data_IF_423977216897
#
_entry.id   IF_423977216897
#
_cell.length_a   1.000
_cell.length_b   1.000
_cell.length_c   1.000
_cell.angle_alpha   90.00
_cell.angle_beta   90.00
_cell.angle_gamma   90.00
#
_symmetry.space_group_name_H-M   'P 1'
#
loop_
_entity.id
_entity.type
_entity.pdbx_description
1 polymer ?
#
# COMPACT_ATOMS: atom_id res chain seq x y z
N UNK A 1 -9.83 7.72 -1.59
CA UNK A 1 -8.29 7.05 -1.94
C UNK A 1 -8.25 6.24 -3.30
N UNK A 2 -7.38 6.15 -4.08
CA UNK A 2 -7.10 6.28 -5.17
C UNK A 2 -7.61 4.71 -5.77
N UNK A 3 -7.25 3.99 -5.04
CA UNK A 3 -7.75 2.12 -5.08
C UNK A 3 -8.76 1.43 -4.18
N UNK A 4 -9.81 2.66 -3.98
CA UNK A 4 -11.49 2.59 -3.63
C UNK A 4 -12.07 1.70 -4.25
N UNK A 5 -11.60 2.16 -5.43
CA UNK A 5 -13.15 1.71 -6.68
C UNK A 5 -12.90 0.00 -6.64
N UNK A 6 -11.41 -0.18 -6.64
CA UNK A 6 -11.61 -1.65 -7.10
C UNK A 6 -11.99 -2.59 -5.34
N UNK A 7 -12.24 -2.11 -4.19
CA UNK A 7 -12.57 -2.47 -2.78
C UNK A 7 -14.03 -2.78 -3.14
N UNK A 8 -14.76 -1.62 -3.35
CA UNK A 8 -16.22 -1.49 -3.66
C UNK A 8 -16.59 -2.54 -5.23
N UNK A 9 -15.87 -2.51 -6.13
CA UNK A 9 -16.30 -3.12 -6.85
C UNK A 9 -16.22 -5.08 -6.27
N UNK A 10 -15.26 -5.07 -5.55
CA UNK A 10 -15.11 -6.53 -4.87
C UNK A 10 -16.08 -6.89 -3.65
N UNK A 11 -16.10 -6.08 -3.13
CA UNK A 11 -17.42 -6.35 -1.95
C UNK A 11 -19.12 -6.48 -2.87
N UNK A 12 -19.22 -5.80 -4.19
CA UNK A 12 -20.10 -5.78 -5.02
C UNK A 12 -20.34 -7.52 -5.33
N UNK A 13 -19.28 -7.89 -5.91
CA UNK A 13 -18.97 -9.21 -6.92
C UNK A 13 -19.11 -10.35 -5.84
N UNK A 14 -18.66 -10.21 -4.32
CA UNK A 14 -18.87 -11.01 -2.98
C UNK A 14 -20.25 -11.37 -2.32
N UNK A 15 -21.25 -9.70 -2.58
CA UNK A 15 -22.43 -9.52 -2.57
C UNK A 15 -23.69 -10.55 -3.55
N UNK A 16 -22.69 -10.53 -4.70
CA UNK A 16 -23.67 -11.80 -5.81
C UNK A 16 -22.79 -13.04 -5.80
N UNK A 17 -22.26 -13.39 -4.84
CA UNK A 17 -21.83 -14.62 -4.71
C UNK A 17 -20.86 -15.04 -5.48
N UNK A 18 -20.38 -14.40 -6.52
CA UNK A 18 -19.44 -13.99 -7.34
C UNK A 18 -17.84 -14.58 -6.97
N UNK A 19 -17.28 -15.31 -6.51
CA UNK A 19 -16.13 -15.62 -5.68
C UNK A 19 -14.55 -15.37 -6.47
N UNK A 20 -15.02 -16.36 -7.63
CA UNK A 20 -13.78 -15.74 -8.91
C UNK A 20 -13.75 -14.03 -8.88
N UNK A 21 -14.92 -13.93 -9.32
CA UNK A 21 -14.93 -11.81 -9.84
C UNK A 21 -14.30 -11.38 -8.51
N UNK A 22 -14.72 -11.58 -7.03
CA UNK A 22 -14.26 -10.86 -6.03
C UNK A 22 -12.78 -10.96 -5.54
N UNK A 23 -12.23 -12.58 -6.01
CA UNK A 23 -10.28 -13.04 -6.16
C UNK A 23 -9.47 -11.81 -6.82
N UNK A 24 -9.93 -11.72 -7.85
CA UNK A 24 -9.35 -10.85 -9.40
C UNK A 24 -9.57 -9.45 -8.94
N UNK A 25 -10.70 -9.45 -8.65
CA UNK A 25 -10.57 -7.76 -7.81
C UNK A 25 -9.72 -7.41 -6.73
N UNK A 26 -9.61 -8.26 -5.92
CA UNK A 26 -8.77 -8.44 -4.41
C UNK A 26 -7.14 -8.05 -5.02
N UNK A 27 -6.88 -9.04 -6.12
CA UNK A 27 -5.92 -8.96 -6.17
C UNK A 27 -5.44 -7.40 -7.42
N UNK A 28 -6.25 -6.97 -8.08
CA UNK A 28 -6.39 -5.32 -8.44
C UNK A 28 -5.86 -4.25 -7.50
N UNK A 29 -6.93 -4.54 -6.20
CA UNK A 29 -6.68 -4.04 -4.79
C UNK A 29 -5.24 -3.78 -4.51
N UNK A 30 -4.85 -5.07 -4.28
CA UNK A 30 -3.18 -5.30 -4.16
C UNK A 30 -1.70 -4.39 -5.01
N UNK A 31 -2.83 -4.55 -6.37
CA UNK A 31 -1.50 -4.21 -6.87
C UNK A 31 -1.60 -2.86 -7.10
N UNK A 32 -2.94 -2.01 -6.96
CA UNK A 32 -3.00 -0.11 -7.14
C UNK A 32 -2.75 -0.20 -5.69
N UNK A 33 -2.33 -0.67 -4.89
CA UNK A 33 -2.09 -0.21 -3.36
C UNK A 33 -0.43 0.07 -3.89
N UNK A 34 0.04 -1.14 -4.07
CA UNK A 34 1.46 -1.58 -4.00
C UNK A 34 2.55 -0.62 -5.07
N UNK A 35 1.80 -0.47 -6.21
CA UNK A 35 1.89 0.12 -7.44
C UNK A 35 1.71 1.68 -6.78
N UNK A 36 1.34 2.38 -5.91
CA UNK A 36 0.71 3.22 -5.97
C UNK A 36 1.86 3.96 -4.76
N UNK A 37 2.12 3.16 -3.36
CA UNK A 37 2.91 3.06 -2.68
C UNK A 37 4.94 3.34 -3.23
N UNK A 38 4.81 2.23 -4.09
CA UNK A 38 6.29 2.59 -4.85
C UNK A 38 6.61 3.66 -5.73
N UNK A 39 5.34 4.50 -5.89
CA UNK A 39 5.71 5.33 -6.87
C UNK A 39 5.50 6.10 -5.99
N UNK A 40 5.01 6.65 -4.47
CA UNK A 40 5.15 8.22 -3.72
C UNK A 40 6.31 7.78 -2.98
N UNK A 41 7.29 6.43 -2.80
CA UNK A 41 8.38 6.15 -2.41
C UNK A 41 9.42 6.92 -3.39
N UNK A 42 9.41 6.16 -4.46
CA UNK A 42 10.45 6.96 -5.93
C UNK A 42 10.40 8.73 -5.89
N UNK A 43 9.11 8.89 -6.09
CA UNK A 43 8.47 10.58 -6.19
C UNK A 43 9.12 11.48 -4.47
N UNK A 44 9.66 10.65 -3.47
CA UNK A 44 10.35 10.97 -2.52
C UNK A 44 8.82 11.68 -1.74
N UNK A 45 7.74 11.27 -1.77
CA UNK A 45 6.31 12.22 -1.10
C UNK A 45 6.29 10.96 -0.31
N UNK A 46 7.48 10.76 1.07
CA UNK A 46 7.35 10.08 2.00
C UNK A 46 5.94 10.01 3.29
N UNK A 47 5.38 10.98 3.57
CA UNK A 47 4.69 11.19 4.22
C UNK A 47 2.83 10.66 3.64
N UNK A 48 2.82 10.86 2.02
CA UNK A 48 1.88 10.11 1.37
C UNK A 48 2.10 8.89 1.28
N UNK A 49 3.26 8.15 1.61
CA UNK A 49 3.78 6.69 1.41
C UNK A 49 3.09 5.85 2.38
N UNK A 50 3.42 6.98 4.17
CA UNK A 50 3.41 6.23 5.14
C UNK A 50 1.93 6.30 5.29
N UNK A 51 0.96 7.48 5.08
CA UNK A 51 -0.33 7.18 5.16
C UNK A 51 -1.01 6.62 3.89
N UNK A 52 -0.80 6.02 3.45
CA UNK A 52 -1.32 5.28 2.23
C UNK A 52 -0.86 3.50 3.02
N UNK A 53 0.32 3.10 3.35
CA UNK A 53 0.56 2.23 3.92
C UNK A 53 -0.63 2.05 5.38
N UNK A 54 -0.22 2.66 6.61
CA UNK A 54 -1.67 3.06 7.52
C UNK A 54 -3.07 2.20 6.96
N UNK A 55 -2.93 2.94 5.73
CA UNK A 55 -4.33 2.32 5.10
C UNK A 55 -4.56 1.33 4.84
N UNK A 56 -3.30 0.79 3.82
CA UNK A 56 -2.96 -0.35 3.21
C UNK A 56 -3.23 -1.25 4.34
N UNK A 57 -2.68 -1.29 5.57
CA UNK A 57 -2.30 -2.34 6.62
C UNK A 57 -3.93 -2.65 7.23
N UNK A 58 -4.78 -1.62 7.29
CA UNK A 58 -6.29 -1.94 7.78
C UNK A 58 -7.08 -2.75 6.78
N UNK A 59 -6.85 -2.32 5.32
CA UNK A 59 -7.62 -3.11 4.73
C UNK A 59 -7.13 -4.59 4.20
N UNK A 60 -5.49 -4.38 4.11
CA UNK A 60 -4.88 -6.30 4.45
C UNK A 60 -5.62 -7.47 5.63
N UNK A 61 -5.68 -6.11 6.96
CA UNK A 61 -6.35 -6.84 7.85
C UNK A 61 -7.69 -7.45 7.71
N UNK A 62 -8.28 -6.29 7.22
CA UNK A 62 -9.79 -6.26 6.99
C UNK A 62 -10.24 -7.78 5.93
N UNK A 63 -9.81 -7.82 4.66
CA UNK A 63 -9.85 -8.89 4.14
C UNK A 63 -8.97 -10.28 3.81
N UNK A 64 -7.95 -10.01 5.31
CA UNK A 64 -7.39 -11.65 5.10
C UNK A 64 -5.88 -11.45 3.83
N UNK A 65 -5.78 -10.37 3.32
CA UNK A 65 -4.60 -10.14 2.06
C UNK A 65 -2.79 -10.35 2.90
N UNK A 66 -2.73 -11.27 2.95
CA UNK A 66 -1.07 -11.51 3.54
C UNK A 66 -0.17 -10.72 2.78
N UNK A 67 -0.15 -11.05 1.45
CA UNK A 67 0.62 -10.22 0.55
C UNK A 67 0.77 -9.15 0.45
N UNK A 68 -0.34 -8.72 0.62
CA UNK A 68 -0.03 -6.84 0.79
C UNK A 68 0.20 -6.53 2.26
N UNK A 69 -0.09 -7.02 2.78
CA UNK A 69 0.52 -6.78 4.38
C UNK A 69 2.38 -7.13 4.03
N UNK A 70 2.93 -8.18 3.42
CA UNK A 70 3.97 -8.41 2.77
C UNK A 70 4.81 -6.99 2.18
N UNK A 71 3.92 -6.31 0.99
CA UNK A 71 4.52 -5.33 0.56
C UNK A 71 4.27 -3.94 0.88
N UNK A 72 3.24 -3.83 2.22
CA UNK A 72 3.61 -2.86 2.95
C UNK A 72 4.77 -2.78 3.95
N UNK A 73 5.41 -3.74 4.33
CA UNK A 73 6.49 -3.74 5.53
C UNK A 73 7.52 -3.57 4.06
N UNK A 74 7.59 -3.51 3.38
CA UNK A 74 8.86 -3.61 2.45
C UNK A 74 8.93 -2.07 2.36
N UNK A 75 7.89 -1.13 1.93
CA UNK A 75 7.69 -0.32 1.74
C UNK A 75 8.20 0.80 3.52
N UNK A 76 7.54 0.14 4.37
CA UNK A 76 8.29 1.03 5.39
C UNK A 76 9.56 1.39 5.42
N UNK A 77 10.15 -0.06 5.78
CA UNK A 77 11.71 -0.34 5.87
C UNK A 77 12.43 0.63 4.46
N UNK A 78 12.00 0.86 3.32
CA UNK A 78 12.62 1.52 2.54
C UNK A 78 12.36 3.01 2.60
N UNK A 79 10.87 3.57 3.31
CA UNK A 79 11.16 4.91 3.67
C UNK A 79 11.74 5.14 5.11
N UNK A 80 12.03 4.08 5.83
CA UNK A 80 12.99 4.76 7.07
C UNK A 80 14.39 4.63 6.79
N UNK A 81 14.73 4.13 5.81
CA UNK A 81 15.88 3.83 4.96
C UNK A 81 16.40 5.12 4.52
N UNK A 82 15.13 5.96 3.44
CA UNK A 82 15.65 7.08 3.01
C UNK A 82 15.56 8.18 4.60
N UNK A 83 14.93 8.02 5.19
CA UNK A 83 14.62 9.24 6.09
C UNK A 83 16.09 9.39 6.64
N UNK A 84 16.60 7.99 6.98
CA UNK A 84 17.86 7.77 7.87
C UNK A 84 19.35 8.17 7.35
N UNK A 85 19.38 8.44 5.89
CA UNK A 85 20.21 8.60 5.27
C UNK A 85 20.10 10.19 4.68
N UNK A 86 18.89 11.14 4.48
CA UNK A 86 18.62 12.14 4.87
C UNK A 86 19.21 13.03 6.10
N UNK A 87 18.95 12.22 6.95
CA UNK A 87 19.21 12.70 8.57
C UNK A 87 20.67 12.67 8.81
N UNK A 88 20.86 11.76 8.35
CA UNK A 88 23.01 11.28 8.12
C UNK A 88 23.38 12.48 7.75
N UNK A 89 23.17 12.53 6.66
CA UNK A 89 23.20 14.09 5.24
C UNK A 89 23.69 15.49 6.18
N UNK A 90 22.22 15.69 6.85
CA UNK A 90 22.05 17.08 7.32
C UNK A 90 23.19 16.87 8.23
N UNK A 91 23.55 16.14 9.55
CA UNK A 91 24.22 16.17 10.25
C UNK A 91 25.61 16.07 9.91
N UNK A 92 25.66 15.57 8.40
CA UNK A 92 27.80 15.86 8.34
C UNK A 92 28.02 17.67 7.55
N UNK A 93 26.78 18.22 7.84
CA UNK A 93 26.99 19.44 6.68
C UNK A 93 27.00 20.35 7.76
N UNK A 94 26.44 20.56 8.83
CA UNK A 94 26.15 21.07 10.03
C UNK A 94 28.14 21.17 10.96
#
# INVERSE_FOLDING_TARGET
MVCERWERLMQHAERQGNREKALGLKEKLVECLVYRMRSLIAERRLDEAEALIKQGRDLAKRYGIEELSFHLDLGEREIRAIRERRAKAAAQSS
#
